data_IF_656814392358
#
_entry.id   IF_656814392358
#
_cell.length_a   1.000
_cell.length_b   1.000
_cell.length_c   1.000
_cell.angle_alpha   90.00
_cell.angle_beta   90.00
_cell.angle_gamma   90.00
#
_symmetry.space_group_name_H-M   'P 1'
#
loop_
_entity.id
_entity.type
_entity.pdbx_description
1 polymer ?
#
# COMPACT_ATOMS: atom_id res chain seq x y z
N UNK A 1 0.44 -4.24 -0.21
CA UNK A 1 -0.33 -3.00 0.27
C UNK A 1 0.96 -2.69 0.78
N UNK A 2 1.22 -1.31 0.68
CA UNK A 2 1.87 -0.33 1.17
C UNK A 2 1.60 0.39 2.35
N UNK A 3 2.21 0.67 3.81
CA UNK A 3 1.85 0.80 4.98
C UNK A 3 2.97 2.42 5.06
N UNK A 4 2.29 3.29 4.95
CA UNK A 4 3.01 4.79 5.17
C UNK A 4 3.12 4.32 7.04
N UNK A 5 4.26 4.47 7.41
CA UNK A 5 4.86 4.53 9.03
C UNK A 5 5.19 5.34 9.65
N UNK A 6 5.25 6.64 8.65
CA UNK A 6 5.86 7.83 9.16
C UNK A 6 5.37 8.65 10.48
N UNK A 7 6.16 9.81 11.27
CA UNK A 7 5.35 9.52 12.57
C UNK A 7 3.68 10.95 12.11
N UNK A 8 3.93 11.45 10.98
CA UNK A 8 2.78 12.02 10.90
C UNK A 8 1.56 11.06 10.89
N UNK A 9 1.48 10.01 9.96
CA UNK A 9 0.83 8.75 9.78
C UNK A 9 0.40 7.70 10.66
N UNK A 10 0.99 7.60 11.80
CA UNK A 10 1.49 6.02 12.56
C UNK A 10 -0.32 6.30 13.41
N UNK A 11 -0.86 7.27 13.67
CA UNK A 11 -1.82 6.92 14.56
C UNK A 11 -3.07 6.66 12.99
N UNK A 12 -2.78 6.42 12.00
CA UNK A 12 -4.07 5.64 11.39
C UNK A 12 -3.69 4.63 10.57
N UNK A 13 -2.90 3.69 11.89
CA UNK A 13 -2.45 2.43 11.45
C UNK A 13 -3.33 1.19 12.00
N UNK A 14 -3.72 2.00 13.23
CA UNK A 14 -5.32 1.11 13.18
C UNK A 14 -6.08 0.86 12.18
N UNK A 15 -6.40 2.07 11.36
CA UNK A 15 -7.59 2.23 9.99
C UNK A 15 -7.34 1.12 9.14
N UNK A 16 -5.93 1.28 8.56
CA UNK A 16 -5.14 -0.14 7.83
C UNK A 16 -5.19 -1.19 8.19
N UNK A 17 -4.83 -1.54 9.55
CA UNK A 17 -5.41 -3.09 9.98
C UNK A 17 -6.71 -3.41 9.87
N UNK A 18 -8.15 -2.38 10.33
CA UNK A 18 -9.22 -2.88 9.65
C UNK A 18 -9.37 -3.00 8.21
N UNK A 19 -8.53 -2.29 7.18
CA UNK A 19 -8.63 -2.84 5.52
C UNK A 19 -8.05 -4.02 5.34
N UNK A 20 -7.08 -4.18 6.45
CA UNK A 20 -6.41 -5.63 5.49
C UNK A 20 -6.76 -6.62 6.22
N UNK A 21 -7.38 -6.61 7.30
CA UNK A 21 -8.43 -7.84 8.09
C UNK A 21 -10.06 -7.64 6.74
N UNK A 22 -9.84 -6.70 6.35
CA UNK A 22 -11.47 -6.19 5.82
C UNK A 22 -11.11 -7.25 4.07
N UNK A 23 -9.70 -7.11 3.50
CA UNK A 23 -9.18 -7.57 2.42
C UNK A 23 -8.86 -8.64 2.22
N UNK A 24 -8.52 -9.04 3.60
CA UNK A 24 -8.22 -10.54 3.50
C UNK A 24 -9.90 -11.79 3.65
N UNK A 25 -10.43 -10.91 3.87
CA UNK A 25 -12.02 -11.75 3.87
C UNK A 25 -12.57 -11.81 2.46
N UNK A 26 -12.14 -11.13 1.62
CA UNK A 26 -12.36 -10.89 0.24
C UNK A 26 -11.29 -11.88 -0.40
N UNK A 27 -10.33 -11.98 -0.14
CA UNK A 27 -9.63 -13.16 -0.97
C UNK A 27 -9.84 -14.44 -0.90
N UNK A 28 -9.92 -15.28 -2.00
CA UNK A 28 -9.79 -16.85 -2.68
C UNK A 28 -8.27 -17.15 -2.42
N UNK A 29 -8.71 -18.76 -2.40
CA UNK A 29 -7.23 -19.50 -2.16
C UNK A 29 -7.00 -19.35 -3.75
N UNK A 30 -5.72 -19.23 -3.60
CA UNK A 30 -4.54 -19.11 -4.21
C UNK A 30 -4.36 -18.06 -4.91
N UNK A 31 -5.20 -16.56 -4.06
CA UNK A 31 -4.52 -15.84 -4.34
C UNK A 31 -3.50 -15.23 -3.40
N UNK A 32 -2.73 -13.78 -4.13
CA UNK A 32 -1.44 -13.75 -3.14
C UNK A 32 -1.86 -12.14 -2.51
N UNK A 33 -1.53 -12.00 -1.35
CA UNK A 33 -1.52 -10.69 -0.91
C UNK A 33 0.09 -10.43 -0.07
N UNK A 34 0.65 -9.10 0.03
CA UNK A 34 1.61 -8.75 0.87
C UNK A 34 1.25 -7.35 1.43
N UNK A 35 1.76 -7.26 2.60
CA UNK A 35 2.05 -5.80 3.16
C UNK A 35 3.59 -5.47 3.44
N UNK A 36 3.58 -4.39 2.89
CA UNK A 36 4.98 -4.18 3.57
C UNK A 36 4.95 -2.47 3.59
N UNK A 37 5.79 -1.99 4.59
CA UNK A 37 5.76 -1.10 5.24
C UNK A 37 6.89 0.09 4.16
N UNK A 38 6.33 1.27 3.95
CA UNK A 38 7.38 2.28 3.48
C UNK A 38 7.68 2.96 4.91
N UNK A 39 9.16 3.31 4.13
CA UNK A 39 10.29 4.00 5.75
C UNK A 39 11.06 4.76 4.72
N UNK A 40 12.24 5.10 5.64
CA UNK A 40 13.55 5.24 5.07
C UNK A 40 14.05 4.34 3.57
N UNK A 41 14.48 4.73 2.67
CA UNK A 41 14.70 3.49 1.53
C UNK A 41 14.20 2.67 1.84
N UNK A 42 12.38 2.14 1.54
CA UNK A 42 12.41 1.20 0.91
C UNK A 42 11.42 0.32 -0.32
N UNK A 43 13.49 -0.43 -0.56
CA UNK A 43 13.41 -1.01 -1.40
C UNK A 43 14.01 -2.63 -0.93
N UNK A 44 13.27 -3.28 -0.64
CA UNK A 44 13.70 -4.38 0.38
C UNK A 44 13.07 -5.19 1.10
N UNK A 45 13.26 -6.66 0.81
CA UNK A 45 12.58 -7.78 1.33
C UNK A 45 12.29 -7.65 2.81
N UNK A 46 13.16 -7.16 3.71
CA UNK A 46 13.19 -6.33 5.07
C UNK A 46 11.81 -5.65 5.55
N UNK A 47 11.29 -4.99 4.69
CA UNK A 47 10.17 -4.50 4.71
C UNK A 47 9.07 -4.95 4.51
N UNK A 48 8.71 -6.11 3.83
CA UNK A 48 7.79 -6.97 3.90
C UNK A 48 7.37 -7.56 5.27
N UNK A 49 6.19 -6.69 5.72
CA UNK A 49 5.44 -7.20 7.07
C UNK A 49 5.42 -8.94 7.39
N UNK A 50 4.66 -8.97 6.04
CA UNK A 50 3.91 -10.05 6.09
C UNK A 50 3.11 -10.43 4.26
N UNK A 51 4.08 -11.99 3.94
CA UNK A 51 3.58 -11.98 2.60
C UNK A 51 2.97 -13.75 2.46
N UNK A 52 1.85 -13.35 1.43
CA UNK A 52 1.05 -15.17 1.56
C UNK A 52 0.62 -14.80 -0.18
N UNK A 53 0.94 -17.02 -0.31
CA UNK A 53 -0.16 -17.19 -1.64
C UNK A 53 -0.87 -18.02 -0.96
N UNK A 54 -2.13 -17.92 -0.69
CA UNK A 54 -3.00 -18.78 -0.28
C UNK A 54 -3.07 -19.93 -0.98
N UNK A 55 -3.31 -21.11 0.24
CA UNK A 55 -3.26 -22.47 -0.15
C UNK A 55 -4.79 -22.94 -1.00
N UNK A 56 -5.07 -23.84 -1.66
CA UNK A 56 -6.17 -24.17 -2.90
C UNK A 56 -7.14 -24.65 -1.50
N UNK A 57 -6.58 -25.24 -0.58
CA UNK A 57 -7.78 -25.75 0.33
C UNK A 57 -8.10 -24.33 1.81
N UNK A 58 -9.53 -24.50 1.64
CA UNK A 58 -10.19 -23.35 1.57
C UNK A 58 -9.73 -23.25 3.66
N UNK A 59 -9.64 -24.72 4.30
CA UNK A 59 -9.32 -24.64 5.51
C UNK A 59 -8.20 -24.14 5.97
N UNK A 60 -7.03 -24.34 5.05
CA UNK A 60 -5.81 -24.06 5.19
C UNK A 60 -5.69 -22.56 4.75
N UNK A 61 -6.25 -22.07 3.69
CA UNK A 61 -6.38 -20.51 3.22
C UNK A 61 -6.89 -19.74 4.70
N UNK A 62 -8.06 -20.07 5.78
CA UNK A 62 -8.43 -19.84 6.36
C UNK A 62 -7.64 -19.53 7.81
N UNK A 63 -6.67 -20.91 7.96
CA UNK A 63 -5.66 -20.57 8.61
C UNK A 63 -4.19 -19.80 8.81
N UNK A 64 -3.80 -19.37 7.13
CA UNK A 64 -3.37 -18.32 6.94
C UNK A 64 -3.49 -17.11 6.70
N UNK A 65 -4.79 -16.93 6.95
CA UNK A 65 -5.41 -15.25 6.58
C UNK A 65 -5.49 -15.22 8.27
N UNK A 66 -5.85 -16.25 9.65
CA UNK A 66 -5.81 -15.59 10.68
C UNK A 66 -4.23 -15.33 11.11
N UNK A 67 -3.17 -16.47 10.79
CA UNK A 67 -2.03 -16.26 11.24
C UNK A 67 -1.13 -14.38 10.25
N UNK A 68 -1.41 -14.55 9.62
CA UNK A 68 -1.25 -13.07 8.92
C UNK A 68 -1.94 -11.57 9.34
N UNK A 69 -3.49 -12.08 9.85
CA UNK A 69 -3.52 -10.80 10.47
C UNK A 69 -3.25 -10.79 12.14
N UNK A 70 -2.79 -11.90 12.79
CA UNK A 70 -1.95 -11.99 13.60
C UNK A 70 -0.82 -10.98 13.65
N UNK A 71 0.05 -11.53 12.67
CA UNK A 71 1.25 -10.88 12.12
C UNK A 71 1.15 -8.98 11.83
N UNK A 72 0.03 -8.50 11.43
CA UNK A 72 -0.18 -7.28 11.61
C UNK A 72 -0.60 -6.68 12.70
N UNK A 73 -1.37 -7.08 13.49
CA UNK A 73 -1.67 -6.45 14.62
C UNK A 73 -0.34 -6.43 15.51
N UNK A 74 0.68 -7.94 15.85
CA UNK A 74 2.11 -7.18 16.16
C UNK A 74 2.44 -6.33 15.76
N UNK A 75 2.52 -6.31 14.57
CA UNK A 75 3.37 -4.83 13.99
C UNK A 75 2.86 -4.04 13.87
N UNK A 76 1.56 -3.74 14.07
CA UNK A 76 0.89 -2.17 14.66
C UNK A 76 1.17 -1.84 15.28
N UNK A 77 1.05 -2.74 16.57
CA UNK A 77 1.15 -2.53 18.12
C UNK A 77 2.50 -2.22 18.81
N UNK A 78 3.76 -2.56 17.55
CA UNK A 78 5.35 -2.48 18.27
C UNK A 78 5.84 -1.74 17.06
N UNK A 79 5.38 -1.09 16.09
CA UNK A 79 5.91 -0.21 15.33
C UNK A 79 6.32 0.90 15.62
N UNK A 80 7.71 1.82 15.30
CA UNK A 80 8.36 3.08 15.73
C UNK A 80 8.08 3.84 14.37
N UNK A 81 7.84 5.07 14.66
CA UNK A 81 7.61 5.57 13.76
C UNK A 81 8.73 6.27 12.79
N UNK A 82 8.54 5.98 11.72
CA UNK A 82 9.97 6.52 10.86
C UNK A 82 9.81 8.09 10.43
N UNK A 83 11.39 8.17 9.92
CA UNK A 83 11.18 9.46 9.59
C UNK A 83 11.32 10.24 8.30
N UNK A 84 11.08 9.54 7.70
CA UNK A 84 10.78 9.30 5.82
C UNK A 84 9.97 8.62 5.32
N UNK A 85 9.33 9.27 4.43
CA UNK A 85 8.37 7.77 3.33
C UNK A 85 9.17 7.86 2.16
N UNK A 86 9.35 6.31 1.80
CA UNK A 86 9.68 6.11 0.00
C UNK A 86 9.08 5.69 -0.31
N UNK A 87 8.08 5.96 -1.22
CA UNK A 87 6.68 5.65 -1.54
C UNK A 87 6.75 4.58 -3.56
N UNK A 88 7.70 5.81 -3.73
CA UNK A 88 8.47 5.13 -4.98
C UNK A 88 9.21 3.82 -4.66
N UNK A 89 9.91 3.41 -3.72
CA UNK A 89 10.92 2.20 -3.35
C UNK A 89 9.63 1.43 -2.96
N UNK A 90 8.66 1.05 -2.35
CA UNK A 90 7.66 0.37 -2.17
C UNK A 90 6.99 0.39 -3.54
N UNK A 91 6.38 1.28 -4.18
CA UNK A 91 6.08 1.15 -5.13
C UNK A 91 6.73 -0.19 -6.19
N UNK A 92 8.09 -0.24 -6.44
CA UNK A 92 9.22 -0.70 -7.29
C UNK A 92 8.79 -2.21 -6.42
N UNK A 93 9.22 -2.43 -5.42
CA UNK A 93 9.26 -3.30 -4.42
C UNK A 93 7.49 -4.57 -4.75
N UNK A 94 6.54 -4.07 -5.06
CA UNK A 94 5.28 -4.39 -5.34
C UNK A 94 4.94 -4.57 -6.15
N UNK A 95 5.72 -4.22 -7.42
CA UNK A 95 5.89 -4.34 -8.71
C UNK A 95 6.76 -5.69 -9.21
N UNK A 96 7.81 -5.68 -8.56
CA UNK A 96 8.74 -6.89 -8.27
C UNK A 96 7.68 -7.91 -7.95
N UNK A 97 7.24 -8.09 -6.78
CA UNK A 97 6.53 -9.29 -5.87
C UNK A 97 5.35 -9.29 -6.65
N UNK A 98 4.26 -8.19 -7.58
CA UNK A 98 3.51 -9.08 -8.10
C UNK A 98 3.59 -9.62 -9.40
N UNK A 99 4.49 -8.95 -10.25
CA UNK A 99 5.80 -9.58 -11.27
C UNK A 99 5.72 -11.03 -11.45
N UNK A 100 5.86 -11.79 -9.90
CA UNK A 100 6.43 -12.83 -9.35
C UNK A 100 5.16 -13.93 -9.56
N UNK A 101 4.29 -13.50 -9.62
CA UNK A 101 3.17 -14.15 -9.23
C UNK A 101 2.52 -14.82 -9.81
N UNK A 102 2.35 -14.12 -10.99
CA UNK A 102 2.11 -14.12 -12.28
C UNK A 102 0.38 -14.17 -12.36
N UNK A 103 -0.18 -13.47 -11.80
CA UNK A 103 -1.69 -13.24 -11.53
C UNK A 103 -2.23 -12.70 -12.46
N UNK A 104 -3.57 -12.46 -12.06
CA UNK A 104 -4.35 -12.02 -13.29
C UNK A 104 -4.71 -10.69 -12.88
N UNK A 105 -4.84 -10.37 -11.90
CA UNK A 105 -5.13 -9.06 -11.57
C UNK A 105 -4.29 -8.50 -10.71
N UNK A 106 -3.56 -7.10 -10.97
CA UNK A 106 -2.72 -6.70 -9.84
C UNK A 106 -3.24 -5.66 -9.50
N UNK A 107 -3.50 -5.49 -7.84
CA UNK A 107 -4.10 -4.42 -7.37
C UNK A 107 -2.87 -3.90 -6.30
N UNK A 108 -2.15 -2.57 -6.15
CA UNK A 108 -1.48 -2.28 -5.20
C UNK A 108 -2.22 -0.91 -4.56
N UNK A 109 -2.32 -1.17 -3.08
CA UNK A 109 -3.05 -0.51 -2.04
C UNK A 109 -1.81 0.67 -1.40
N UNK A 110 -1.99 2.05 -1.56
CA UNK A 110 -0.58 2.59 -0.69
C UNK A 110 -1.62 3.25 0.36
N UNK A 111 -1.44 3.02 1.45
CA UNK A 111 -2.31 3.92 2.13
C UNK A 111 -0.96 4.50 3.35
N UNK A 112 -0.81 6.21 2.86
CA UNK A 112 -0.32 7.14 2.88
C UNK A 112 -1.00 8.57 2.91
N UNK A 113 -0.90 9.39 3.24
CA UNK A 113 -0.84 10.80 2.81
C UNK A 113 -0.61 11.14 1.24
N UNK A 114 0.76 10.42 0.68
CA UNK A 114 1.08 10.95 -0.41
C UNK A 114 2.11 11.43 -0.33
N UNK A 115 2.29 12.29 0.89
CA UNK A 115 4.04 12.73 0.82
C UNK A 115 5.37 11.99 0.86
N UNK A 116 5.86 11.56 -0.42
CA UNK A 116 7.11 11.26 -0.57
C UNK A 116 8.19 12.41 0.51
N UNK A 117 8.66 11.94 1.43
CA UNK A 117 9.77 12.55 1.53
C UNK A 117 11.40 11.53 2.09
N UNK A 118 11.88 11.74 0.78
CA UNK A 118 13.45 10.77 0.69
C UNK A 118 14.29 11.43 1.45
N UNK A 119 15.49 10.73 2.13
CA UNK A 119 16.45 10.64 2.73
C UNK A 119 17.79 11.32 1.81
N UNK A 120 17.94 12.48 2.44
CA UNK A 120 19.29 13.19 1.61
C UNK A 120 20.11 12.26 0.80
N UNK A 121 20.16 13.06 -0.23
CA UNK A 121 21.46 11.59 -1.07
C UNK A 121 20.17 10.15 -1.85
N UNK A 122 18.89 10.65 -1.92
CA UNK A 122 18.15 9.12 -2.17
C UNK A 122 17.74 10.00 -3.75
N UNK A 123 17.40 9.66 -4.72
CA UNK A 123 16.49 9.81 -5.91
C UNK A 123 16.18 8.47 -6.64
N UNK A 124 14.58 8.76 -6.61
CA UNK A 124 13.51 7.89 -7.48
C UNK A 124 13.38 8.10 -8.76
N UNK A 125 13.93 9.03 -9.35
CA UNK A 125 14.11 9.19 -10.65
C UNK A 125 13.79 7.68 -12.33
N UNK A 126 13.03 6.51 -11.10
CA UNK A 126 12.82 5.85 -12.09
C UNK A 126 11.47 5.36 -12.51
N UNK A 127 11.13 5.08 -13.76
CA UNK A 127 10.21 5.03 -14.24
C UNK A 127 9.33 3.62 -13.93
N UNK A 128 7.78 3.98 -13.44
CA UNK A 128 6.86 2.55 -13.05
C UNK A 128 6.87 1.99 -14.32
N UNK A 129 6.91 0.69 -14.04
CA UNK A 129 6.63 -0.02 -15.30
C UNK A 129 4.99 -0.66 -14.54
N UNK A 130 4.12 -0.34 -14.90
CA UNK A 130 2.54 -0.23 -14.24
C UNK A 130 1.89 -0.87 -15.49
N UNK A 131 1.98 -1.58 -16.57
CA UNK A 131 0.94 -2.46 -17.00
C UNK A 131 0.31 -3.15 -16.54
N UNK A 132 -0.92 -2.99 -16.59
CA UNK A 132 -1.87 -4.10 -16.15
C UNK A 132 -2.00 -3.81 -14.75
N UNK A 133 -1.42 -2.92 -13.98
CA UNK A 133 -1.52 -2.59 -12.56
C UNK A 133 -2.82 -1.74 -12.50
N UNK A 134 -3.63 -1.70 -11.15
CA UNK A 134 -4.32 -1.13 -10.27
C UNK A 134 -3.59 -0.46 -9.28
N UNK A 135 -3.49 1.10 -9.37
CA UNK A 135 -2.79 1.57 -7.85
C UNK A 135 -3.63 2.38 -7.27
N UNK A 136 -4.49 1.55 -6.03
CA UNK A 136 -5.55 2.79 -5.46
C UNK A 136 -4.92 3.09 -3.73
N UNK A 137 -4.88 4.80 -3.87
CA UNK A 137 -4.50 5.14 -2.55
C UNK A 137 -5.86 5.29 -1.93
N UNK A 138 -5.15 4.62 -0.57
CA UNK A 138 -6.19 4.55 0.49
C UNK A 138 -6.31 5.61 1.60
N UNK A 139 -6.93 6.17 2.16
CA UNK A 139 -7.41 7.53 3.48
C UNK A 139 -6.12 8.30 3.32
N UNK A 140 -6.50 9.07 2.05
CA UNK A 140 -5.39 10.40 1.87
C UNK A 140 -5.74 11.24 2.61
N UNK A 141 -5.18 11.65 3.91
CA UNK A 141 -5.26 12.48 4.55
C UNK A 141 -5.03 13.70 4.00
N UNK A 142 -5.29 15.27 4.76
CA UNK A 142 -4.83 16.42 4.23
C UNK A 142 -3.71 16.79 5.44
N UNK A 143 -2.55 16.94 4.87
CA UNK A 143 -1.15 17.79 5.71
C UNK A 143 -1.80 18.95 6.35
N UNK A 144 -1.27 19.17 7.58
CA UNK A 144 -1.35 21.07 8.01
C UNK A 144 -1.03 21.63 6.59
N UNK A 145 0.52 21.60 6.02
CA UNK A 145 0.27 22.66 5.10
C UNK A 145 -1.33 22.92 4.19
N UNK A 146 -1.95 21.76 3.74
CA UNK A 146 -2.69 21.75 3.09
C UNK A 146 -4.15 22.56 3.42
N UNK A 147 -3.70 22.93 5.08
CA UNK A 147 -4.89 24.09 5.56
C UNK A 147 -4.47 25.47 5.52
N UNK A 148 -3.40 25.70 4.87
CA UNK A 148 -2.88 27.05 4.30
C UNK A 148 -3.00 27.03 2.78
N UNK A 149 -2.69 25.95 2.45
CA UNK A 149 -2.69 25.99 0.95
C UNK A 149 -3.64 24.63 0.50
N UNK A 150 -4.64 24.73 0.27
CA UNK A 150 -5.76 23.41 -0.42
C UNK A 150 -5.13 22.82 -1.41
N UNK A 151 -4.31 23.73 -2.32
CA UNK A 151 -4.13 23.22 -3.91
C UNK A 151 -2.80 22.39 -3.54
N UNK A 152 -2.26 22.39 -2.45
CA UNK A 152 -1.15 21.40 -2.50
C UNK A 152 -1.50 20.31 -2.60
N UNK A 153 -2.51 19.95 -1.72
CA UNK A 153 -3.40 18.17 -1.46
C UNK A 153 -3.65 18.18 -3.27
N UNK A 154 -4.11 18.89 -4.09
CA UNK A 154 -4.71 18.13 -5.08
C UNK A 154 -3.57 18.26 -6.11
N UNK A 155 -3.15 19.00 -6.16
CA UNK A 155 -1.18 19.04 -7.20
C UNK A 155 -0.59 17.90 -6.36
N UNK A 156 -0.91 16.99 -5.38
CA UNK A 156 0.39 15.94 -4.85
C UNK A 156 -0.35 14.75 -5.50
N UNK A 157 -2.21 14.82 -5.19
CA UNK A 157 -3.05 13.50 -5.71
C UNK A 157 -2.81 13.62 -7.47
N UNK A 158 -2.53 14.45 -8.23
CA UNK A 158 -2.53 14.59 -9.62
C UNK A 158 -1.04 14.25 -9.90
N UNK A 159 0.11 14.63 -9.21
CA UNK A 159 1.18 13.95 -9.15
C UNK A 159 1.46 12.61 -9.32
N UNK A 160 0.79 11.83 -8.54
CA UNK A 160 0.66 10.39 -7.94
C UNK A 160 -0.08 9.96 -9.45
N UNK A 161 -1.48 10.56 -9.92
CA UNK A 161 -2.02 9.94 -10.70
C UNK A 161 -0.97 10.08 -12.11
N UNK A 162 -0.36 11.30 -12.50
CA UNK A 162 0.65 11.53 -13.81
C UNK A 162 1.31 10.20 -13.49
N UNK A 163 1.93 9.87 -12.26
CA UNK A 163 3.24 9.04 -12.31
C UNK A 163 2.69 7.77 -12.49
N UNK A 164 1.35 7.07 -12.00
CA UNK A 164 0.94 5.88 -12.33
C UNK A 164 0.36 6.08 -13.77
N UNK A 165 -0.14 6.57 -14.44
CA UNK A 165 -0.89 6.68 -15.74
C UNK A 165 0.23 6.92 -16.88
N UNK A 166 1.20 7.96 -16.49
CA UNK A 166 2.87 7.40 -17.70
C UNK A 166 3.34 6.18 -17.46
N UNK A 167 3.39 5.33 -16.37
CA UNK A 167 3.65 4.17 -16.29
C UNK A 167 3.13 2.72 -16.78
N UNK A 168 1.42 3.32 -17.12
CA UNK A 168 0.98 2.55 -17.81
C UNK A 168 -0.57 1.66 -16.91
N UNK A 169 -0.13 2.64 -15.74
CA UNK A 169 -1.52 1.85 -14.40
C UNK A 169 -2.62 2.56 -14.75
N UNK A 170 -3.66 2.06 -14.00
CA UNK A 170 -4.44 2.81 -13.58
C UNK A 170 -5.09 3.66 -11.81
N UNK A 171 -4.88 4.60 -11.95
CA UNK A 171 -4.79 5.05 -10.58
C UNK A 171 -6.25 5.45 -9.92
N UNK A 172 -6.53 5.43 -8.41
CA UNK A 172 -7.77 6.03 -7.80
C UNK A 172 -7.46 6.18 -6.71
N UNK A 173 -8.40 7.20 -5.81
CA UNK A 173 -8.25 7.27 -4.13
C UNK A 173 -9.61 7.12 -4.29
N UNK A 174 -9.44 5.94 -2.29
CA UNK A 174 -10.76 5.74 -2.07
C UNK A 174 -10.39 6.05 -0.59
N UNK A 175 -11.26 6.90 -0.18
CA UNK A 175 -11.16 7.32 1.69
C UNK A 175 -12.34 7.04 2.29
N UNK A 176 -13.38 5.80 1.54
CA UNK A 176 -14.50 5.12 2.35
C UNK A 176 -14.21 3.83 2.22
N UNK A 177 -14.77 3.15 3.32
CA UNK A 177 -14.62 1.51 3.06
C UNK A 177 -15.75 1.25 2.36
N UNK A 178 -16.98 1.64 2.07
CA UNK A 178 -17.86 1.22 0.68
C UNK A 178 -17.30 0.83 -0.55
N UNK A 179 -16.91 2.11 -0.94
CA UNK A 179 -16.08 2.19 -2.08
C UNK A 179 -14.74 1.14 -2.24
N UNK A 180 -14.39 0.86 -1.14
CA UNK A 180 -13.07 -0.39 -1.36
C UNK A 180 -13.81 -1.81 -1.54
N UNK A 181 -15.11 -1.57 -0.81
CA UNK A 181 -15.63 -3.30 -0.91
C UNK A 181 -16.04 -3.00 -2.88
N UNK A 182 -16.98 -1.90 -3.35
CA UNK A 182 -17.18 -1.89 -4.82
C UNK A 182 -16.03 -2.10 -5.16
N UNK A 183 -15.20 -1.89 -4.44
CA UNK A 183 -13.46 -2.55 -6.05
C UNK A 183 -13.06 -3.97 -5.86
N UNK A 184 -13.46 -4.80 -4.81
CA UNK A 184 -12.82 -5.55 -4.48
C UNK A 184 -13.85 -7.36 -4.60
N UNK A 185 -15.23 -6.43 -5.45
CA UNK A 185 -16.01 -7.15 -5.70
C UNK A 185 -16.11 -7.43 -7.29
N UNK A 186 -15.48 -6.60 -7.88
CA UNK A 186 -15.36 -6.88 -9.06
C UNK A 186 -14.07 -7.62 -9.84
#
# INVERSE_FOLDING_TARGET
MLLDTSGTYSAELAKAERIITYTLSRLEPADSFAVARIDTASFSEKDIIAKVTFNDRPSTANSQKRQFSERIGKFVDGVSPASHTDITGGLLQAIEFLNEKQTGRKIIFIFSDLEEDLLDGYVRDIPLELDSFEVVALNVTKLRADNVDPREYLMRLEEWQNRVESGGGTWRVINDLDRLETLLET
#
